data_IF_590053650728
#
_entry.id   IF_590053650728
#
_cell.length_a   1.000
_cell.length_b   1.000
_cell.length_c   1.000
_cell.angle_alpha   90.00
_cell.angle_beta   90.00
_cell.angle_gamma   90.00
#
_symmetry.space_group_name_H-M   'P 1'
#
loop_
_entity.id
_entity.type
_entity.pdbx_description
1 polymer ?
#
# COMPACT_ATOMS: atom_id res chain seq x y z
N UNK A 1 10.47 -9.20 -10.54
CA UNK A 1 11.02 -7.75 -10.07
C UNK A 1 10.17 -6.88 -10.21
N UNK A 2 9.83 -6.82 -11.80
CA UNK A 2 9.18 -5.03 -11.96
C UNK A 2 7.05 -5.48 -11.20
N UNK A 3 6.76 -6.23 -11.07
CA UNK A 3 5.79 -6.51 -10.69
C UNK A 3 5.70 -6.09 -8.83
N UNK A 4 6.77 -6.20 -8.44
CA UNK A 4 6.70 -5.72 -7.11
C UNK A 4 7.32 -4.15 -6.67
N UNK A 5 7.47 -3.93 -7.88
CA UNK A 5 8.04 -2.36 -7.68
C UNK A 5 6.69 -1.29 -7.71
N UNK A 6 5.80 -2.07 -8.91
CA UNK A 6 4.39 -1.58 -9.08
C UNK A 6 3.54 -1.43 -7.12
N UNK A 7 3.80 -2.40 -7.31
CA UNK A 7 3.31 -2.46 -5.35
C UNK A 7 3.66 -1.51 -4.54
N UNK A 8 4.95 -1.32 -4.62
CA UNK A 8 5.53 -0.40 -3.78
C UNK A 8 5.18 0.95 -4.29
N UNK A 9 5.24 1.27 -5.43
CA UNK A 9 4.82 2.78 -6.03
C UNK A 9 3.54 3.11 -5.73
N UNK A 10 2.71 1.85 -5.61
CA UNK A 10 1.20 2.36 -5.99
C UNK A 10 0.98 2.73 -4.09
N UNK A 11 1.40 1.72 -3.42
CA UNK A 11 1.42 1.93 -1.97
C UNK A 11 2.08 3.14 -1.35
N UNK A 12 2.84 3.59 -1.50
CA UNK A 12 3.49 4.71 -1.74
C UNK A 12 2.85 6.02 -1.76
N UNK A 13 2.30 5.91 -2.86
CA UNK A 13 1.34 7.14 -3.32
C UNK A 13 0.51 7.35 -2.79
N UNK A 14 -0.27 6.14 -2.45
CA UNK A 14 -1.64 6.11 -1.13
C UNK A 14 -1.42 6.35 -0.53
N UNK A 15 -0.70 6.12 0.39
CA UNK A 15 -0.07 6.36 2.26
C UNK A 15 -0.13 8.08 1.67
N UNK A 16 0.97 8.63 1.20
CA UNK A 16 1.04 10.30 0.67
C UNK A 16 0.20 10.82 0.50
N UNK A 17 -0.92 10.76 -0.84
CA UNK A 17 -2.22 10.61 -0.53
C UNK A 17 -3.07 10.95 0.52
N UNK A 18 -3.19 9.74 1.29
CA UNK A 18 -4.15 9.72 2.52
C UNK A 18 -3.62 10.62 3.35
N UNK A 19 -2.68 10.51 3.69
CA UNK A 19 -2.05 11.40 4.65
C UNK A 19 -2.24 13.02 4.26
N UNK A 20 -2.12 13.67 3.03
CA UNK A 20 -2.04 14.65 2.61
C UNK A 20 -3.88 15.28 3.14
N UNK A 21 -4.71 14.35 2.53
CA UNK A 21 -5.72 14.47 2.44
C UNK A 21 -6.49 14.19 3.87
N UNK A 22 -5.89 13.60 4.64
CA UNK A 22 -6.42 13.86 5.91
C UNK A 22 -6.00 15.36 7.26
N UNK A 23 -4.77 15.66 6.35
CA UNK A 23 -4.31 17.18 7.05
C UNK A 23 -5.73 18.19 6.59
N UNK A 24 -6.30 17.86 5.23
CA UNK A 24 -7.16 19.12 4.36
C UNK A 24 -8.55 18.80 5.00
N UNK A 25 -8.74 18.14 5.24
CA UNK A 25 -10.39 17.36 5.69
C UNK A 25 -10.31 17.53 7.27
N UNK A 26 -11.15 18.71 8.11
CA UNK A 26 -11.05 18.94 9.17
C UNK A 26 -12.35 17.91 9.77
N UNK A 27 -12.40 17.79 10.91
CA UNK A 27 -13.07 17.02 12.08
C UNK A 27 -14.37 16.62 11.22
N UNK A 28 -14.92 15.38 10.90
CA UNK A 28 -15.88 15.07 9.61
C UNK A 28 -15.98 13.74 10.20
N UNK A 29 -17.62 12.76 9.30
CA UNK A 29 -17.64 12.07 8.48
C UNK A 29 -16.33 11.71 7.27
N UNK A 30 -16.17 13.26 6.58
CA UNK A 30 -15.19 12.71 5.71
C UNK A 30 -13.68 12.35 5.66
N UNK A 31 -13.42 12.30 6.69
CA UNK A 31 -12.22 11.45 7.45
C UNK A 31 -12.09 9.84 7.23
N UNK A 32 -13.51 9.21 6.84
CA UNK A 32 -13.11 8.05 6.55
C UNK A 32 -12.93 7.82 4.98
N UNK A 33 -12.82 8.37 4.34
CA UNK A 33 -12.23 8.46 2.80
C UNK A 33 -10.67 8.71 3.05
N UNK A 34 -10.09 9.60 3.59
CA UNK A 34 -8.92 9.43 3.69
C UNK A 34 -7.84 8.13 4.65
N UNK A 35 -8.39 7.81 5.84
CA UNK A 35 -8.75 6.22 5.83
C UNK A 35 -8.49 5.26 5.42
N UNK A 36 -9.62 5.27 4.63
CA UNK A 36 -9.33 3.73 3.64
C UNK A 36 -8.36 4.11 2.87
N UNK A 37 -8.44 5.24 2.12
CA UNK A 37 -6.95 5.60 1.61
C UNK A 37 -5.46 5.03 1.50
N UNK A 38 -5.23 5.39 3.06
CA UNK A 38 -4.11 5.31 3.89
C UNK A 38 -4.15 3.95 4.26
N UNK A 39 -5.25 2.93 4.25
CA UNK A 39 -5.17 1.49 4.49
C UNK A 39 -4.81 0.87 3.26
N UNK A 40 -5.44 1.00 2.38
CA UNK A 40 -5.30 0.31 0.83
C UNK A 40 -3.92 0.12 0.83
N UNK A 41 -2.78 1.84 0.89
CA UNK A 41 -1.61 2.12 0.48
C UNK A 41 -1.20 1.02 1.48
N UNK A 42 -0.85 1.03 2.73
CA UNK A 42 -0.22 -0.09 3.63
C UNK A 42 -0.48 -1.53 3.05
N UNK A 43 -2.16 -2.27 2.51
CA UNK A 43 -1.84 -3.03 2.12
C UNK A 43 -1.57 -3.90 0.79
N UNK A 44 -0.62 -2.44 -0.28
CA UNK A 44 0.11 -2.91 -1.23
C UNK A 44 1.43 -3.03 -0.82
N UNK A 45 2.12 -1.91 0.19
CA UNK A 45 3.21 -2.25 0.97
C UNK A 45 3.39 -3.22 1.02
N UNK A 46 2.60 -4.04 2.26
CA UNK A 46 2.67 -5.45 2.17
C UNK A 46 2.63 -7.05 1.17
N UNK A 47 2.02 -6.24 0.09
CA UNK A 47 1.82 -7.35 -1.03
C UNK A 47 3.14 -7.15 -2.11
N UNK A 48 3.71 -5.88 -1.80
CA UNK A 48 4.89 -5.93 -2.72
C UNK A 48 6.52 -6.49 -1.83
N UNK A 49 5.72 -6.37 -0.52
CA UNK A 49 7.01 -7.31 0.17
C UNK A 49 6.49 -8.69 0.52
N UNK A 50 5.96 -8.97 0.03
CA UNK A 50 5.00 -10.93 -0.06
C UNK A 50 5.66 -10.83 -1.84
N UNK A 51 5.79 -10.17 -2.78
CA UNK A 51 6.43 -10.72 -4.25
C UNK A 51 7.51 -10.02 -4.43
N UNK A 52 8.39 -9.78 -3.69
CA UNK A 52 9.87 -9.46 -3.54
C UNK A 52 10.16 -10.64 -2.89
N UNK A 53 9.65 -11.33 -1.52
CA UNK A 53 10.13 -12.44 -1.07
C UNK A 53 9.87 -13.62 -1.32
N UNK A 54 8.53 -13.97 -2.75
CA UNK A 54 8.78 -14.74 -3.54
C UNK A 54 9.76 -14.77 -4.75
N UNK A 55 10.02 -13.95 -4.83
CA UNK A 55 11.24 -13.60 -5.99
C UNK A 55 12.60 -14.10 -5.24
N UNK A 56 12.85 -14.38 -3.99
CA UNK A 56 14.14 -14.89 -3.50
C UNK A 56 13.39 -15.89 -3.02
N UNK A 57 12.75 -16.67 -2.43
CA UNK A 57 12.40 -17.72 -2.02
C UNK A 57 10.87 -18.11 -2.48
N UNK A 58 10.74 -18.69 -3.73
CA UNK A 58 9.90 -19.09 -3.98
C UNK A 58 8.38 -19.72 -3.56
N UNK A 59 7.84 -19.56 -3.13
CA UNK A 59 6.51 -19.96 -2.58
C UNK A 59 6.12 -21.73 -3.39
N UNK A 60 5.86 -21.45 -4.49
CA UNK A 60 6.04 -22.51 -5.67
C UNK A 60 6.96 -23.83 -5.45
N UNK A 61 7.79 -23.55 -5.24
CA UNK A 61 9.06 -24.43 -4.43
C UNK A 61 8.93 -25.33 -3.06
N UNK A 62 8.16 -24.41 -2.35
CA UNK A 62 7.33 -25.31 -0.99
C UNK A 62 6.28 -26.20 -0.49
N UNK A 63 5.85 -26.12 -1.21
CA UNK A 63 4.71 -27.20 -1.53
C UNK A 63 4.96 -27.86 -2.68
#
# INVERSE_FOLDING_TARGET
>A
MSQAILYYVLGVIGLVVGIWWWTVVGPSFAFLAPLIVMSAGGAFLVAGLATTLDVISPTSRKI
#
